data_IF_122585020080
#
_entry.id   IF_122585020080
#
_cell.length_a   1.000
_cell.length_b   1.000
_cell.length_c   1.000
_cell.angle_alpha   90.00
_cell.angle_beta   90.00
_cell.angle_gamma   90.00
#
_symmetry.space_group_name_H-M   'P 1'
#
loop_
_entity.id
_entity.type
_entity.pdbx_description
1 polymer ?
#
# COMPACT_ATOMS: atom_id res chain seq x y z
N UNK A 1 -33.04 -19.32 12.92
CA UNK A 1 -32.34 -19.90 12.70
C UNK A 1 -31.19 -18.53 12.70
N UNK A 2 -30.09 -18.39 13.29
CA UNK A 2 -28.98 -17.35 12.80
C UNK A 2 -27.78 -18.41 12.60
N UNK A 3 -27.64 -17.66 10.92
CA UNK A 3 -26.72 -18.18 10.53
C UNK A 3 -24.85 -17.65 11.17
N UNK A 4 -24.06 -18.62 11.46
CA UNK A 4 -23.21 -17.91 12.39
C UNK A 4 -22.20 -17.92 11.59
N UNK A 5 -21.81 -17.73 10.35
CA UNK A 5 -20.93 -17.47 9.28
C UNK A 5 -20.81 -16.41 8.50
N UNK A 6 -21.29 -15.37 9.00
CA UNK A 6 -20.44 -13.72 7.54
C UNK A 6 -19.26 -13.61 8.68
N UNK A 7 -18.19 -14.33 7.99
CA UNK A 7 -17.10 -13.40 8.54
C UNK A 7 -17.08 -12.28 8.57
N UNK A 8 -16.79 -11.56 9.56
CA UNK A 8 -16.67 -9.59 9.82
C UNK A 8 -15.98 -9.61 8.71
N UNK A 9 -15.91 -8.67 7.67
CA UNK A 9 -14.81 -8.54 6.83
C UNK A 9 -13.96 -7.14 7.77
N UNK A 10 -13.15 -7.53 8.01
CA UNK A 10 -12.05 -6.67 9.20
C UNK A 10 -12.50 -5.58 8.22
N UNK A 11 -13.11 -4.34 9.13
CA UNK A 11 -13.70 -3.29 8.77
C UNK A 11 -12.73 -2.56 8.48
N UNK A 12 -12.00 -1.71 8.05
CA UNK A 12 -10.77 -0.66 8.10
C UNK A 12 -11.76 0.20 8.69
N UNK A 13 -10.93 0.69 9.97
CA UNK A 13 -11.65 1.87 10.79
C UNK A 13 -10.61 3.12 10.71
N UNK A 14 -10.91 4.31 10.82
CA UNK A 14 -9.95 4.84 11.03
C UNK A 14 -8.87 5.01 12.37
N UNK A 15 -8.77 3.68 13.07
CA UNK A 15 -8.29 3.57 14.08
C UNK A 15 -6.91 2.21 13.93
N UNK A 16 -7.28 1.92 12.34
CA UNK A 16 -6.02 1.08 11.83
C UNK A 16 -4.70 1.49 12.30
N UNK A 17 -3.97 0.67 12.86
CA UNK A 17 -2.49 1.02 13.41
C UNK A 17 -1.89 1.20 12.38
N UNK A 18 -1.90 1.14 10.83
CA UNK A 18 -1.13 1.29 9.50
C UNK A 18 -1.26 3.25 9.60
N UNK A 19 -2.36 3.66 9.78
CA UNK A 19 -2.81 4.80 10.34
C UNK A 19 -1.81 5.99 11.14
N UNK A 20 -1.13 6.63 10.11
CA UNK A 20 0.34 7.22 11.86
C UNK A 20 0.39 9.14 10.67
N UNK A 21 -0.79 9.50 10.57
CA UNK A 21 -0.93 10.46 9.56
C UNK A 21 -0.27 10.69 8.38
N UNK A 22 -0.61 10.19 7.57
CA UNK A 22 -0.19 9.70 6.04
C UNK A 22 -1.31 10.81 5.18
N UNK A 23 -2.11 11.74 5.93
CA UNK A 23 -3.12 12.61 5.25
C UNK A 23 -2.76 13.11 4.01
N UNK A 24 -1.20 13.42 3.67
CA UNK A 24 -0.77 13.92 2.55
C UNK A 24 -1.08 13.03 1.54
N UNK A 25 -0.77 11.72 1.42
CA UNK A 25 -1.50 11.01 0.33
C UNK A 25 -2.63 10.80 -0.01
N UNK A 26 -3.67 11.88 0.76
CA UNK A 26 -5.04 11.62 -0.40
C UNK A 26 -4.88 12.44 -1.16
N UNK A 27 -6.11 11.63 -2.53
CA UNK A 27 -6.63 12.51 -3.52
C UNK A 27 -4.98 12.27 -4.53
N UNK A 28 -4.17 11.74 -4.03
CA UNK A 28 -2.96 10.97 -5.17
C UNK A 28 -2.94 10.77 -5.95
N UNK A 29 -1.92 10.89 -6.91
CA UNK A 29 -2.08 10.17 -8.37
C UNK A 29 -1.13 9.00 -8.52
N UNK A 30 -1.51 7.74 -8.69
CA UNK A 30 -0.89 6.30 -8.15
C UNK A 30 -0.61 5.99 -9.83
N UNK A 31 0.79 5.29 -10.04
CA UNK A 31 0.48 4.39 -11.02
C UNK A 31 1.31 2.83 -10.24
N UNK A 32 0.63 1.83 -10.88
CA UNK A 32 1.11 0.66 -10.48
C UNK A 32 2.29 0.03 -11.52
N UNK A 33 3.52 -0.03 -10.88
CA UNK A 33 4.74 -0.26 -11.13
C UNK A 33 5.73 -1.74 -10.32
N UNK A 34 6.01 -2.64 -11.49
CA UNK A 34 7.28 -3.11 -10.77
C UNK A 34 8.50 -2.66 -9.91
N UNK A 35 8.69 -2.77 -8.99
CA UNK A 35 9.88 -1.96 -7.59
C UNK A 35 11.04 -2.36 -8.62
N UNK A 36 11.77 -0.71 -8.97
CA UNK A 36 13.15 -0.63 -9.33
C UNK A 36 13.56 0.13 -8.41
N UNK A 37 14.44 0.60 -7.68
CA UNK A 37 15.18 1.01 -7.10
C UNK A 37 15.85 2.49 -7.57
N UNK A 38 16.05 4.05 -7.54
CA UNK A 38 16.30 4.76 -8.32
C UNK A 38 17.40 4.65 -8.68
N UNK A 39 18.08 3.88 -7.46
CA UNK A 39 20.31 3.77 -7.71
C UNK A 39 20.36 2.22 -7.79
N UNK A 40 20.62 1.61 -8.53
CA UNK A 40 21.34 -0.26 -7.95
C UNK A 40 21.75 -0.33 -6.77
N UNK A 41 21.18 -0.98 -5.91
CA UNK A 41 22.09 -1.67 -4.75
C UNK A 41 21.19 -0.90 -3.50
N UNK A 42 20.49 0.10 -4.00
CA UNK A 42 19.26 0.83 -2.74
C UNK A 42 18.50 0.69 -2.60
N UNK A 43 17.86 -0.53 -1.98
CA UNK A 43 16.51 -1.17 -2.17
C UNK A 43 16.44 -0.39 -0.44
N UNK A 44 15.84 0.49 -0.36
CA UNK A 44 15.67 1.51 0.99
C UNK A 44 14.14 1.57 0.97
N UNK A 45 13.55 1.56 -0.30
CA UNK A 45 11.86 1.99 0.04
C UNK A 45 10.93 0.79 0.64
N UNK A 46 10.15 1.15 1.22
CA UNK A 46 9.23 0.06 1.92
C UNK A 46 7.83 0.96 1.88
N UNK A 47 6.37 0.25 2.14
CA UNK A 47 4.80 0.66 2.23
C UNK A 47 5.18 2.00 3.24
N UNK A 48 4.59 3.03 2.93
CA UNK A 48 4.20 4.09 3.49
C UNK A 48 3.21 3.73 4.56
N UNK A 49 2.32 2.34 5.06
CA UNK A 49 1.92 2.22 5.68
C UNK A 49 2.13 1.35 6.63
N UNK A 50 2.43 -0.16 6.23
CA UNK A 50 3.12 -1.32 7.17
C UNK A 50 4.26 -1.60 6.54
N UNK A 51 5.29 -0.80 6.25
CA UNK A 51 6.48 -0.86 6.58
C UNK A 51 7.21 -1.59 5.58
N UNK A 52 5.92 -2.80 4.91
CA UNK A 52 6.59 -3.95 4.51
C UNK A 52 7.84 -3.69 3.21
N UNK A 53 8.88 -4.12 3.10
CA UNK A 53 10.01 -3.74 2.20
C UNK A 53 9.49 -3.61 0.92
N UNK A 54 10.27 -3.38 -0.07
CA UNK A 54 10.36 -3.41 -1.44
C UNK A 54 11.34 -3.74 -1.79
N UNK A 55 11.64 -5.05 -2.75
CA UNK A 55 12.61 -5.97 -3.29
C UNK A 55 12.62 -6.03 -4.57
N UNK A 56 13.73 -6.20 -5.68
CA UNK A 56 13.78 -6.30 -6.81
C UNK A 56 13.68 -8.11 -6.74
N UNK A 57 14.32 -8.79 -6.02
CA UNK A 57 14.48 -10.15 -6.06
C UNK A 57 12.96 -10.84 -4.92
N UNK A 58 12.48 -11.98 -5.01
CA UNK A 58 11.51 -12.76 -4.64
C UNK A 58 12.38 -12.92 -3.09
N UNK A 59 11.77 -12.31 -2.17
CA UNK A 59 12.02 -12.93 -0.62
C UNK A 59 10.98 -12.51 0.33
N UNK A 60 10.33 -13.66 0.82
CA UNK A 60 9.55 -13.73 2.25
C UNK A 60 9.36 -12.62 2.94
N UNK A 61 8.40 -11.92 2.71
CA UNK A 61 8.00 -10.96 3.80
C UNK A 61 8.59 -9.48 3.06
N UNK A 62 8.52 -9.06 1.80
CA UNK A 62 8.76 -8.33 0.68
C UNK A 62 7.49 -8.15 -0.26
N UNK A 63 7.74 -6.85 -0.62
CA UNK A 63 6.74 -6.66 -2.09
C UNK A 63 7.37 -6.36 -3.17
N UNK A 64 7.09 -6.64 -4.39
CA UNK A 64 8.08 -6.80 -5.49
C UNK A 64 7.44 -5.58 -6.60
N UNK A 65 6.15 -5.22 -6.55
CA UNK A 65 5.48 -4.73 -7.23
C UNK A 65 4.13 -3.88 -6.17
N UNK A 66 3.59 -2.95 -6.63
CA UNK A 66 2.90 -1.80 -5.91
C UNK A 66 2.39 -0.62 -6.92
N UNK A 67 1.64 0.49 -5.64
CA UNK A 67 1.31 1.39 -6.27
C UNK A 67 2.06 2.51 -6.16
N UNK A 68 2.47 3.12 -6.97
CA UNK A 68 3.58 4.32 -6.40
C UNK A 68 3.47 5.86 -6.40
N UNK A 69 3.17 6.66 -6.16
CA UNK A 69 2.91 7.98 -6.30
C UNK A 69 4.34 8.78 -7.23
N UNK A 70 3.83 10.46 -7.86
CA UNK A 70 5.24 10.86 -8.94
C UNK A 70 6.48 11.03 -8.16
N UNK A 71 5.89 11.03 -6.74
CA UNK A 71 7.57 11.34 -6.00
C UNK A 71 8.04 10.38 -5.31
N UNK A 72 7.78 9.11 -6.09
CA UNK A 72 8.20 7.74 -5.37
C UNK A 72 7.82 7.08 -4.38
N UNK A 73 6.49 7.50 -3.49
CA UNK A 73 6.60 6.96 -2.27
C UNK A 73 5.85 5.73 -2.96
N UNK A 74 6.30 4.30 -1.75
CA UNK A 74 5.52 3.10 -2.70
C UNK A 74 4.11 2.96 -1.47
N UNK A 75 2.92 2.34 -2.24
CA UNK A 75 1.74 1.55 -1.13
C UNK A 75 1.79 0.05 -1.68
N UNK A 76 1.75 -1.13 -0.97
CA UNK A 76 1.49 -2.55 -0.95
C UNK A 76 0.47 -2.68 -1.63
N UNK A 77 -0.11 -3.57 -2.32
CA UNK A 77 -1.30 -3.91 -2.76
C UNK A 77 -2.09 -4.39 -1.79
N UNK A 78 -1.74 -4.61 -0.49
CA UNK A 78 -2.67 -4.76 0.76
C UNK A 78 -3.39 -2.99 0.91
N UNK A 79 -2.20 -2.43 1.22
CA UNK A 79 -2.42 -0.92 1.81
C UNK A 79 -3.24 -0.54 0.74
N UNK A 80 -2.90 -0.62 -0.72
CA UNK A 80 -3.95 0.26 -2.04
C UNK A 80 -5.53 -0.16 -1.29
N UNK A 81 -5.86 -1.82 -1.45
CA UNK A 81 -7.12 -2.54 -1.30
C UNK A 81 -7.37 -2.27 -0.19
N UNK A 82 -7.27 -2.57 1.13
CA UNK A 82 -7.41 -1.23 2.51
C UNK A 82 -7.66 0.21 2.46
N UNK A 83 -6.86 0.83 1.93
CA UNK A 83 -6.97 2.49 1.93
C UNK A 83 -7.39 3.09 0.83
N UNK A 84 -7.83 2.16 -0.55
CA UNK A 84 -8.06 3.50 -1.46
C UNK A 84 -9.56 3.75 -1.26
N UNK A 85 -10.66 3.70 -0.94
CA UNK A 85 -11.31 4.60 -0.69
C UNK A 85 -11.25 5.50 0.82
N UNK A 86 -11.14 5.21 1.47
CA UNK A 86 -10.41 6.20 2.58
C UNK A 86 -9.31 7.45 1.87
N UNK A 87 -8.31 7.18 1.02
CA UNK A 87 -7.47 7.91 0.64
C UNK A 87 -8.01 8.82 -0.70
N UNK A 88 -8.71 8.12 -1.39
CA UNK A 88 -9.61 8.80 -2.40
C UNK A 88 -8.30 8.80 -3.66
N UNK A 89 -7.44 7.82 -3.40
CA UNK A 89 -6.20 7.88 -4.83
C UNK A 89 -7.07 7.45 -6.21
N UNK A 90 -6.29 8.35 -7.05
CA UNK A 90 -6.77 8.45 -8.50
C UNK A 90 -5.59 7.68 -8.69
N UNK A 91 -5.90 6.82 -10.05
CA UNK A 91 -5.07 6.02 -10.81
C UNK A 91 -4.96 6.81 -11.93
N UNK A 92 -3.42 6.63 -12.87
CA UNK A 92 -3.00 7.02 -13.83
C UNK A 92 -3.30 5.67 -14.68
N UNK A 93 -4.10 6.72 -15.82
CA UNK A 93 -5.06 5.74 -17.09
C UNK A 93 -3.45 5.77 -18.07
#
# INVERSE_FOLDING_TARGET
MKNPNVKESDVITQTDWRLQGQDWLREELLRYERYAPVRQGSEHDHCEFCWIPFRTRELPGTAREGYVTQDRRWICDTCYEDFKLMFEWVLET
#
